data_IF_516608157537
#
_entry.id   IF_516608157537
#
_cell.length_a   1.000
_cell.length_b   1.000
_cell.length_c   1.000
_cell.angle_alpha   90.00
_cell.angle_beta   90.00
_cell.angle_gamma   90.00
#
_symmetry.space_group_name_H-M   'P 1'
#
loop_
_entity.id
_entity.type
_entity.pdbx_description
1 polymer ?
#
# COMPACT_ATOMS: atom_id res chain seq x y z
N UNK A 1 -65.03 69.01 2.46
CA UNK A 1 -64.47 67.55 2.28
C UNK A 1 -63.59 67.62 1.12
N UNK A 2 -62.44 67.07 2.04
CA UNK A 2 -61.40 66.77 1.46
C UNK A 2 -60.78 65.64 0.82
N UNK A 3 -60.81 64.99 0.04
CA UNK A 3 -60.91 63.53 -0.49
C UNK A 3 -58.93 63.21 -0.35
N UNK A 4 -59.16 62.28 0.54
CA UNK A 4 -58.09 61.76 0.27
C UNK A 4 -57.31 60.45 -0.77
N UNK A 5 -56.74 60.79 -1.81
CA UNK A 5 -55.80 60.16 -2.62
C UNK A 5 -55.06 59.09 -1.95
N UNK A 6 -55.41 57.45 -1.82
CA UNK A 6 -55.06 56.35 -1.42
C UNK A 6 -53.27 55.95 -2.23
N UNK A 7 -52.85 55.60 -1.13
CA UNK A 7 -50.83 55.93 -1.77
C UNK A 7 -50.29 54.29 -2.53
N UNK A 8 -50.38 54.54 -3.14
CA UNK A 8 -49.49 53.44 -4.20
C UNK A 8 -48.56 52.62 -3.45
N UNK A 9 -49.24 51.51 -2.71
CA UNK A 9 -48.54 50.12 -2.42
C UNK A 9 -47.44 49.64 -2.93
N UNK A 10 -46.63 49.95 -2.52
CA UNK A 10 -44.76 49.36 -3.62
C UNK A 10 -44.74 48.06 -3.30
N UNK A 11 -45.23 47.31 -4.16
CA UNK A 11 -45.15 45.70 -4.53
C UNK A 11 -42.96 45.08 -4.15
N UNK A 12 -43.25 44.70 -3.13
CA UNK A 12 -42.05 44.38 -2.93
C UNK A 12 -42.05 42.40 -3.36
N UNK A 13 -41.26 42.86 -4.51
CA UNK A 13 -40.98 41.81 -5.26
C UNK A 13 -39.55 41.33 -5.32
N UNK A 14 -39.05 41.30 -3.24
CA UNK A 14 -37.54 41.02 -2.99
C UNK A 14 -37.50 39.25 -4.12
N UNK A 15 -36.79 39.51 -4.65
CA UNK A 15 -36.55 38.29 -5.78
C UNK A 15 -35.54 37.55 -4.96
N UNK A 16 -36.19 36.69 -3.97
CA UNK A 16 -35.53 35.90 -3.42
C UNK A 16 -34.89 34.77 -4.01
N UNK A 17 -32.97 35.23 -4.19
CA UNK A 17 -32.28 34.35 -4.81
C UNK A 17 -32.32 33.22 -3.77
N UNK A 18 -32.87 31.83 -4.25
CA UNK A 18 -32.64 30.37 -3.66
C UNK A 18 -31.42 30.53 -3.99
N UNK A 19 -30.51 30.29 -2.42
CA UNK A 19 -29.21 30.18 -2.16
C UNK A 19 -29.47 28.44 -2.53
N UNK A 20 -28.95 27.90 -3.13
CA UNK A 20 -29.06 26.41 -3.37
C UNK A 20 -28.26 25.75 -2.04
N UNK A 21 -28.48 24.77 -1.33
CA UNK A 21 -27.67 24.50 -0.30
C UNK A 21 -26.81 23.31 -0.99
N UNK A 22 -25.85 23.85 -0.27
CA UNK A 22 -24.65 23.49 -0.37
C UNK A 22 -24.61 21.61 -0.35
N UNK A 23 -25.05 20.45 -0.42
CA UNK A 23 -25.17 19.23 -0.04
C UNK A 23 -23.46 19.21 0.22
N UNK A 24 -23.89 19.66 1.63
CA UNK A 24 -22.74 19.09 3.01
C UNK A 24 -22.62 17.16 2.43
N UNK A 25 -21.31 16.71 1.78
CA UNK A 25 -20.91 15.51 1.74
C UNK A 25 -21.32 14.91 3.20
N UNK A 26 -22.07 13.96 3.52
CA UNK A 26 -21.90 13.09 4.78
C UNK A 26 -21.12 12.55 4.94
N UNK A 27 -21.27 12.55 6.53
CA UNK A 27 -20.38 10.97 7.12
C UNK A 27 -19.74 10.04 6.59
N UNK A 28 -20.44 9.34 5.86
CA UNK A 28 -20.22 8.16 4.91
C UNK A 28 -19.63 8.18 3.87
N UNK A 29 -19.45 9.18 3.31
CA UNK A 29 -18.73 9.80 2.10
C UNK A 29 -16.97 10.10 2.60
N UNK A 30 -16.55 10.64 3.96
CA UNK A 30 -15.44 11.06 4.28
C UNK A 30 -14.79 9.15 5.12
N UNK A 31 -16.03 8.86 5.76
CA UNK A 31 -15.46 7.47 6.09
C UNK A 31 -15.05 6.52 4.51
N UNK A 32 -16.11 6.72 4.18
CA UNK A 32 -15.04 5.96 2.12
C UNK A 32 -14.52 6.67 1.75
N UNK A 33 -14.37 7.64 1.63
CA UNK A 33 -12.44 8.17 1.44
C UNK A 33 -11.13 7.89 2.46
N UNK A 34 -11.83 7.60 2.96
CA UNK A 34 -10.86 7.28 4.77
C UNK A 34 -10.58 5.89 4.63
N UNK A 35 -10.87 5.20 4.57
CA UNK A 35 -11.37 3.89 4.05
C UNK A 35 -10.26 2.95 3.04
N UNK A 36 -10.86 3.88 1.74
CA UNK A 36 -10.05 4.18 0.59
C UNK A 36 -8.83 4.42 0.88
N UNK A 37 -8.55 5.67 1.05
CA UNK A 37 -6.74 5.95 1.36
C UNK A 37 -6.25 4.88 2.19
N UNK A 38 -6.84 4.69 3.40
CA UNK A 38 -6.22 3.28 4.38
C UNK A 38 -6.03 2.03 4.11
N UNK A 39 -6.83 1.36 2.94
CA UNK A 39 -6.31 0.34 2.53
C UNK A 39 -5.13 0.57 1.16
N UNK A 40 -5.46 1.43 0.15
CA UNK A 40 -4.39 1.87 -0.39
C UNK A 40 -3.08 2.12 -0.02
N UNK A 41 -2.83 2.99 1.29
CA UNK A 41 -2.22 2.98 2.27
C UNK A 41 -0.95 1.50 2.40
N UNK A 42 -1.98 0.55 2.88
CA UNK A 42 -1.78 -0.60 3.46
C UNK A 42 -1.04 -1.67 2.37
N UNK A 43 -1.82 -1.40 0.91
CA UNK A 43 -1.34 -2.31 0.03
C UNK A 43 -0.11 -1.79 -0.68
N UNK A 44 0.03 -0.11 -0.71
CA UNK A 44 1.07 -0.07 -1.12
C UNK A 44 2.44 -0.04 0.13
N UNK A 45 2.49 -0.21 1.41
CA UNK A 45 3.24 -0.91 2.20
C UNK A 45 3.91 -2.09 1.99
N UNK A 46 2.85 -3.04 1.57
CA UNK A 46 3.22 -4.33 1.38
C UNK A 46 3.88 -4.50 0.21
N UNK A 47 3.34 -3.81 -0.75
CA UNK A 47 4.21 -4.00 -2.59
C UNK A 47 5.92 -3.10 -1.87
N UNK A 48 5.83 -2.47 -1.29
CA UNK A 48 7.57 -1.80 -0.55
C UNK A 48 8.08 -2.84 0.29
N UNK A 49 7.02 -3.66 0.99
CA UNK A 49 8.00 -4.69 2.39
C UNK A 49 8.31 -5.90 1.35
N UNK A 50 7.81 -6.60 0.09
CA UNK A 50 7.59 -7.62 -0.65
C UNK A 50 7.94 -7.55 -1.80
N UNK A 51 8.08 -6.27 -2.57
CA UNK A 51 9.09 -6.75 -3.86
C UNK A 51 10.10 -5.30 -3.33
N UNK A 52 9.88 -3.88 -3.34
CA UNK A 52 10.85 -3.38 -3.27
C UNK A 52 11.85 -3.53 -2.59
N UNK A 53 11.74 -3.59 -1.33
CA UNK A 53 12.68 -3.76 -0.21
C UNK A 53 13.81 -5.29 -0.51
N UNK A 54 13.21 -6.81 -1.28
CA UNK A 54 14.05 -7.55 -1.81
C UNK A 54 15.31 -7.33 -2.88
N UNK A 55 14.30 -6.28 -3.87
CA UNK A 55 14.88 -6.27 -4.86
C UNK A 55 16.09 -5.15 -4.65
N UNK A 56 16.24 -4.06 -3.59
CA UNK A 56 17.12 -3.43 -2.98
C UNK A 56 18.06 -3.72 -2.55
N UNK A 57 17.94 -4.96 -1.37
CA UNK A 57 18.62 -5.54 -0.90
C UNK A 57 19.23 -6.93 -1.24
N UNK A 58 19.01 -7.46 -2.91
CA UNK A 58 19.58 -8.76 -3.35
C UNK A 58 18.74 -9.85 -2.27
N UNK A 59 17.63 -9.70 -1.54
CA UNK A 59 16.79 -10.51 -0.67
C UNK A 59 16.31 -11.55 -1.58
N UNK A 60 15.68 -12.54 -1.48
CA UNK A 60 15.36 -13.61 -1.98
C UNK A 60 13.75 -13.45 -1.05
N UNK A 61 12.91 -13.42 -1.98
CA UNK A 61 11.36 -14.02 -1.30
C UNK A 61 11.40 -15.81 -1.38
N UNK A 62 10.96 -16.87 0.17
CA UNK A 62 11.06 -18.19 -0.15
C UNK A 62 9.38 -18.10 0.46
N UNK A 63 8.83 -19.26 0.54
CA UNK A 63 7.41 -19.57 1.33
C UNK A 63 7.39 -20.68 1.86
N UNK A 64 7.36 -20.60 3.47
CA UNK A 64 7.54 -22.36 4.31
C UNK A 64 6.38 -22.71 3.72
N UNK A 65 6.53 -24.26 3.66
CA UNK A 65 5.54 -24.68 3.30
C UNK A 65 5.00 -25.87 3.87
N UNK A 66 6.06 -26.33 5.07
CA UNK A 66 5.83 -27.02 6.08
C UNK A 66 5.28 -26.32 7.24
N UNK A 67 5.29 -27.33 8.32
CA UNK A 67 5.01 -27.09 9.52
C UNK A 67 6.38 -27.11 10.54
N UNK A 68 7.95 -27.63 9.61
CA UNK A 68 8.78 -27.84 10.74
C UNK A 68 9.33 -26.69 11.50
N UNK A 69 9.05 -25.25 11.20
CA UNK A 69 9.17 -23.92 11.59
C UNK A 69 8.15 -23.34 12.80
N UNK A 70 7.40 -24.45 12.77
CA UNK A 70 6.39 -23.66 13.80
C UNK A 70 6.80 -23.56 15.39
N UNK A 71 6.31 -22.54 16.18
CA UNK A 71 5.48 -21.92 16.10
C UNK A 71 5.81 -20.29 15.32
N UNK A 72 7.28 -20.28 15.27
CA UNK A 72 7.95 -19.33 14.99
C UNK A 72 7.86 -18.40 13.26
N UNK A 73 7.44 -19.68 12.51
CA UNK A 73 7.27 -19.31 11.07
C UNK A 73 6.22 -20.81 10.32
N UNK A 74 5.14 -20.34 11.12
CA UNK A 74 4.14 -21.52 10.42
C UNK A 74 3.56 -21.08 9.24
N UNK A 75 3.46 -22.52 7.97
CA UNK A 75 2.79 -23.03 7.08
C UNK A 75 2.25 -21.76 6.55
N UNK A 76 2.70 -21.38 4.72
CA UNK A 76 2.04 -20.24 4.56
C UNK A 76 2.64 -18.92 4.97
N UNK A 77 4.00 -18.65 5.64
CA UNK A 77 4.94 -17.76 6.05
C UNK A 77 5.48 -17.55 4.75
N UNK A 78 5.32 -16.15 4.11
CA UNK A 78 6.47 -15.61 3.54
C UNK A 78 7.88 -15.37 4.39
N UNK A 79 8.90 -15.57 4.15
CA UNK A 79 10.84 -15.01 4.62
C UNK A 79 11.40 -14.23 3.31
N UNK A 80 11.79 -13.81 3.58
CA UNK A 80 12.63 -12.63 3.49
C UNK A 80 14.05 -13.06 3.78
N UNK A 81 15.07 -13.39 2.16
CA UNK A 81 15.98 -14.16 2.78
C UNK A 81 17.09 -13.56 2.18
N UNK A 82 17.96 -12.64 2.85
CA UNK A 82 19.14 -11.65 2.34
C UNK A 82 20.16 -12.39 2.79
N UNK A 83 21.02 -12.60 1.33
CA UNK A 83 22.68 -13.29 1.83
C UNK A 83 23.47 -12.49 2.31
N UNK A 84 24.23 -13.60 2.99
CA UNK A 84 24.47 -13.40 4.13
C UNK A 84 26.15 -14.42 4.24
N UNK A 85 27.36 -13.51 4.19
CA UNK A 85 28.76 -14.23 4.52
C UNK A 85 28.34 -15.41 5.60
N UNK A 86 28.83 -16.79 5.06
CA UNK A 86 28.88 -17.89 6.18
C UNK A 86 29.20 -17.54 7.51
N UNK A 87 30.53 -16.45 7.50
CA UNK A 87 31.10 -16.22 8.78
C UNK A 87 30.23 -15.38 9.87
N UNK A 88 29.42 -14.67 8.84
CA UNK A 88 28.57 -13.88 9.84
C UNK A 88 27.37 -14.60 10.29
N UNK A 89 26.72 -15.91 10.11
CA UNK A 89 25.72 -16.49 10.67
C UNK A 89 26.40 -17.12 12.20
N UNK A 90 25.24 -17.31 12.86
CA UNK A 90 25.42 -17.16 14.97
C UNK A 90 24.21 -18.30 14.93
N UNK A 91 24.82 -19.12 15.99
CA UNK A 91 23.58 -19.84 16.31
C UNK A 91 22.67 -19.29 16.70
N UNK A 92 21.48 -19.68 16.54
CA UNK A 92 19.71 -19.02 17.08
C UNK A 92 19.41 -18.44 15.54
N UNK A 93 20.27 -18.11 14.49
CA UNK A 93 20.02 -17.11 12.67
C UNK A 93 18.94 -18.44 12.52
N UNK A 94 17.79 -17.65 11.75
CA UNK A 94 17.21 -18.86 10.63
C UNK A 94 17.34 -18.82 9.44
N UNK A 95 18.48 -20.21 8.73
CA UNK A 95 18.91 -19.88 7.36
C UNK A 95 18.02 -20.68 6.50
N UNK A 96 18.02 -19.83 5.11
CA UNK A 96 18.11 -20.80 4.00
C UNK A 96 18.94 -21.33 3.37
N UNK A 97 18.51 -22.41 3.33
CA UNK A 97 19.96 -23.52 1.89
C UNK A 97 19.21 -24.52 1.49
N UNK A 98 19.77 -25.16 0.31
CA UNK A 98 19.44 -26.04 -0.57
C UNK A 98 19.96 -27.47 0.43
N UNK A 99 19.39 -28.53 0.30
CA UNK A 99 19.19 -29.60 0.54
C UNK A 99 20.23 -30.50 0.05
N UNK A 100 20.58 -30.35 -1.14
CA UNK A 100 21.47 -30.32 -1.44
C UNK A 100 22.00 -29.67 -3.09
N UNK A 101 23.39 -29.12 -2.71
CA UNK A 101 24.54 -28.16 -3.65
C UNK A 101 23.23 -28.09 -5.02
N UNK A 102 23.61 -27.68 -5.67
CA UNK A 102 22.86 -27.11 -7.13
C UNK A 102 21.53 -28.21 -7.47
N UNK A 103 20.55 -28.08 -6.65
CA UNK A 103 19.38 -28.13 -6.04
C UNK A 103 18.52 -27.33 -6.11
N UNK A 104 17.22 -27.27 -6.73
CA UNK A 104 16.33 -25.81 -6.42
C UNK A 104 15.69 -25.74 -5.40
N UNK A 105 15.74 -27.08 -4.38
CA UNK A 105 14.78 -27.39 -3.27
C UNK A 105 15.81 -26.72 -2.03
N UNK A 106 15.13 -26.09 -1.73
CA UNK A 106 15.43 -25.47 -0.21
C UNK A 106 14.80 -25.76 0.52
N UNK A 107 15.50 -25.94 2.31
CA UNK A 107 14.84 -25.68 3.21
C UNK A 107 14.97 -24.23 4.35
N UNK A 108 14.50 -24.08 5.00
CA UNK A 108 14.60 -23.03 6.57
C UNK A 108 14.03 -23.45 7.99
N UNK A 109 15.16 -23.68 7.98
CA UNK A 109 16.03 -23.86 9.53
C UNK A 109 16.53 -23.27 10.27
N UNK A 110 16.64 -23.18 11.64
CA UNK A 110 17.62 -22.64 12.78
C UNK A 110 18.73 -23.15 12.93
N UNK A 111 19.69 -22.75 12.91
CA UNK A 111 21.04 -22.68 13.28
C UNK A 111 20.93 -23.20 14.57
N UNK A 112 21.77 -24.39 15.23
CA UNK A 112 21.51 -24.81 16.88
C UNK A 112 23.28 -25.03 16.81
N UNK A 113 24.37 -25.17 15.88
CA UNK A 113 25.48 -25.65 16.31
C UNK A 113 26.21 -24.93 14.89
N UNK A 114 27.75 -24.74 15.33
CA UNK A 114 28.45 -23.96 13.99
C UNK A 114 29.78 -25.59 14.45
N UNK A 115 29.92 -26.22 13.43
CA UNK A 115 30.89 -26.92 13.52
C UNK A 115 32.46 -25.99 12.95
N UNK A 116 33.38 -25.48 13.50
CA UNK A 116 34.72 -25.12 13.23
C UNK A 116 35.41 -26.61 12.06
N UNK A 117 36.28 -25.71 10.99
CA UNK A 117 36.83 -26.62 10.53
C UNK A 117 38.09 -27.58 11.61
N UNK A 118 38.19 -28.68 11.61
CA UNK A 118 39.35 -29.23 12.27
C UNK A 118 40.42 -29.60 11.83
N UNK A 119 40.72 -28.92 10.12
CA UNK A 119 41.89 -28.96 10.00
C UNK A 119 42.37 -28.13 8.81
N UNK A 120 43.70 -27.40 8.50
CA UNK A 120 43.40 -26.45 7.71
C UNK A 120 43.52 -27.03 6.43
N UNK A 121 42.43 -26.64 5.52
CA UNK A 121 41.59 -26.54 4.58
C UNK A 121 40.03 -27.21 4.79
N UNK A 122 39.54 -27.36 5.58
CA UNK A 122 38.78 -28.39 5.78
C UNK A 122 37.13 -26.47 5.81
N UNK A 123 35.80 -27.05 5.49
CA UNK A 123 35.08 -25.69 5.86
C UNK A 123 34.32 -25.29 7.11
N UNK A 124 33.92 -24.45 7.59
CA UNK A 124 33.03 -24.41 8.81
C UNK A 124 31.53 -25.36 7.97
N UNK A 125 30.90 -25.89 9.17
CA UNK A 125 29.45 -26.71 9.14
C UNK A 125 28.49 -25.89 9.61
N UNK A 126 27.25 -25.95 9.58
CA UNK A 126 25.90 -25.70 10.35
C UNK A 126 25.20 -26.52 10.55
N UNK A 127 25.11 -27.30 11.69
CA UNK A 127 23.81 -28.02 11.85
C UNK A 127 22.53 -27.49 12.34
N UNK A 128 21.75 -27.58 11.26
CA UNK A 128 20.35 -27.06 11.57
C UNK A 128 19.27 -27.83 12.13
N UNK A 129 18.42 -27.12 12.75
CA UNK A 129 17.15 -27.95 13.01
C UNK A 129 15.75 -27.45 12.89
N UNK A 130 14.74 -27.80 12.38
CA UNK A 130 13.33 -26.60 12.55
C UNK A 130 12.77 -26.84 13.87
N UNK A 131 11.76 -25.77 14.20
CA UNK A 131 11.74 -25.05 15.34
C UNK A 131 10.86 -26.45 16.12
N UNK A 132 10.05 -27.11 15.50
CA UNK A 132 9.31 -28.37 15.48
C UNK A 132 9.68 -29.05 15.15
N UNK A 133 10.78 -29.42 15.14
CA UNK A 133 11.70 -30.64 14.85
C UNK A 133 12.05 -31.29 15.98
N UNK A 134 12.16 -32.60 16.35
CA UNK A 134 12.96 -33.52 17.24
C UNK A 134 14.19 -33.50 17.10
N UNK A 135 14.53 -34.06 15.67
CA UNK A 135 16.00 -33.99 15.07
C UNK A 135 16.71 -33.29 14.67
N UNK A 136 17.85 -32.75 14.80
CA UNK A 136 18.56 -32.46 13.98
C UNK A 136 18.73 -32.38 12.43
N UNK A 137 19.43 -31.74 11.94
CA UNK A 137 19.52 -31.96 10.35
C UNK A 137 20.74 -32.43 10.16
N UNK A 138 20.81 -32.56 8.67
CA UNK A 138 22.74 -33.26 8.54
C UNK A 138 23.83 -32.39 8.46
N UNK A 139 24.59 -32.23 8.30
CA UNK A 139 25.73 -30.95 8.52
C UNK A 139 25.42 -30.29 6.83
N UNK A 140 25.09 -29.29 7.10
CA UNK A 140 24.70 -28.02 5.91
C UNK A 140 26.26 -27.51 5.63
N UNK A 141 26.57 -27.40 4.38
CA UNK A 141 27.89 -26.65 4.10
C UNK A 141 27.64 -25.38 3.66
N UNK A 142 28.40 -23.95 4.32
CA UNK A 142 28.57 -23.09 3.58
C UNK A 142 28.05 -22.63 2.13
N UNK A 143 28.56 -23.22 1.16
CA UNK A 143 27.84 -22.98 -0.49
C UNK A 143 26.25 -23.50 -0.65
N UNK A 144 25.52 -24.45 0.33
CA UNK A 144 24.56 -24.75 0.06
C UNK A 144 23.71 -23.32 0.83
N UNK A 145 24.32 -22.57 1.77
CA UNK A 145 23.18 -21.64 1.84
C UNK A 145 23.39 -20.30 0.96
N UNK A 146 21.65 -20.32 1.05
CA UNK A 146 21.38 -18.95 0.40
C UNK A 146 21.24 -17.71 0.88
N UNK A 147 21.31 -17.84 2.38
CA UNK A 147 21.20 -16.61 3.12
C UNK A 147 19.88 -16.57 4.77
N UNK A 148 20.63 -15.75 5.46
CA UNK A 148 20.01 -15.75 6.44
C UNK A 148 18.12 -14.69 6.21
N UNK A 149 17.13 -15.41 7.15
CA UNK A 149 15.92 -14.75 7.28
C UNK A 149 16.06 -13.56 7.49
N UNK A 150 15.82 -12.54 7.33
CA UNK A 150 15.86 -10.93 7.51
C UNK A 150 14.43 -10.64 8.49
N UNK A 151 13.32 -10.96 7.12
CA UNK A 151 12.65 -10.34 7.99
C UNK A 151 11.22 -11.69 7.71
N UNK A 152 9.96 -12.10 8.59
CA UNK A 152 8.95 -12.69 7.75
C UNK A 152 7.60 -11.81 7.69
N UNK A 153 6.92 -12.09 6.47
CA UNK A 153 5.43 -11.73 6.54
C UNK A 153 4.45 -13.09 6.67
N UNK A 154 3.49 -13.23 7.57
CA UNK A 154 2.84 -14.28 7.97
C UNK A 154 1.46 -14.33 7.35
N UNK A 155 1.05 -15.09 6.65
CA UNK A 155 -0.21 -15.66 5.83
C UNK A 155 -0.29 -15.40 4.71
N UNK A 156 0.59 -14.25 3.46
CA UNK A 156 1.32 -13.85 2.27
C UNK A 156 2.12 -14.95 1.72
N UNK A 157 2.53 -16.24 1.85
CA UNK A 157 3.06 -16.86 1.47
C UNK A 157 2.03 -17.59 0.62
N UNK A 158 0.93 -17.96 1.12
CA UNK A 158 -0.10 -19.13 -0.19
C UNK A 158 -0.07 -18.09 -1.13
N UNK A 159 -0.40 -16.54 -0.98
CA UNK A 159 -0.93 -15.75 -2.23
C UNK A 159 0.56 -16.15 -2.89
N UNK A 160 1.98 -16.09 -2.69
CA UNK A 160 3.09 -16.53 -3.42
C UNK A 160 3.29 -17.81 -3.98
N UNK A 161 2.72 -18.68 -3.76
CA UNK A 161 2.42 -19.93 -4.32
C UNK A 161 1.01 -20.21 -4.89
N UNK A 162 0.22 -19.29 -5.52
CA UNK A 162 -0.97 -19.08 -6.31
C UNK A 162 -0.33 -18.08 -7.10
N UNK A 163 0.43 -17.45 -7.18
CA UNK A 163 1.17 -16.36 -7.97
C UNK A 163 2.51 -16.89 -8.72
N UNK A 164 3.41 -17.60 -7.81
CA UNK A 164 4.91 -18.24 -8.47
C UNK A 164 4.63 -19.57 -9.70
N UNK A 165 3.84 -19.89 -9.63
CA UNK A 165 3.06 -20.62 -11.24
C UNK A 165 3.45 -19.82 -12.33
N UNK A 166 3.77 -20.25 -13.18
CA UNK A 166 2.98 -19.19 -14.91
C UNK A 166 2.65 -18.20 -14.86
N UNK A 167 1.59 -18.03 -13.97
CA UNK A 167 0.54 -16.51 -14.18
C UNK A 167 1.36 -15.65 -12.90
N UNK A 168 2.63 -15.33 -12.42
CA UNK A 168 3.21 -14.09 -12.07
C UNK A 168 3.50 -13.14 -12.85
N UNK A 169 3.79 -13.50 -14.05
CA UNK A 169 3.98 -12.67 -15.40
C UNK A 169 3.00 -11.71 -15.55
N UNK A 170 1.48 -12.61 -15.62
CA UNK A 170 0.64 -11.72 -16.13
C UNK A 170 0.13 -11.41 -15.28
N UNK A 171 -0.58 -12.01 -13.89
CA UNK A 171 -1.24 -11.62 -12.72
C UNK A 171 0.00 -9.90 -11.93
N UNK A 172 0.59 -9.87 -12.26
CA UNK A 172 1.56 -8.70 -11.08
C UNK A 172 1.36 -7.83 -11.72
N UNK A 173 1.38 -7.30 -13.42
CA UNK A 173 0.87 -6.10 -14.49
C UNK A 173 0.13 -5.92 -14.23
N UNK A 174 -0.97 -7.14 -14.59
CA UNK A 174 -2.88 -6.69 -14.34
C UNK A 174 -3.14 -6.08 -12.83
N UNK A 175 -2.68 -6.51 -12.01
CA UNK A 175 -2.71 -6.01 -10.48
C UNK A 175 -2.28 -4.64 -10.53
N UNK A 176 -0.89 -4.35 -11.30
CA UNK A 176 -0.49 -3.07 -10.94
C UNK A 176 -1.21 -2.30 -12.02
N UNK A 177 -1.55 -2.26 -13.10
CA UNK A 177 -2.03 -1.78 -14.09
C UNK A 177 -3.47 -1.32 -13.59
N UNK A 178 -4.35 -2.06 -13.08
CA UNK A 178 -5.47 -1.68 -12.39
C UNK A 178 -5.33 -0.36 -11.12
N UNK A 179 -4.24 -1.02 -10.37
CA UNK A 179 -4.04 0.10 -9.03
C UNK A 179 -3.68 1.48 -9.97
N UNK A 180 -2.80 1.63 -10.85
CA UNK A 180 -2.36 2.81 -11.18
C UNK A 180 -3.55 3.24 -12.38
N UNK A 181 -4.13 2.54 -13.04
CA UNK A 181 -5.62 3.23 -13.38
C UNK A 181 -6.71 3.67 -12.24
N UNK A 182 -6.58 3.17 -11.20
CA UNK A 182 -7.55 3.71 -10.41
C UNK A 182 -6.84 4.89 -9.63
N UNK A 183 -5.81 4.92 -9.08
CA UNK A 183 -4.96 5.75 -8.70
C UNK A 183 -5.08 7.22 -9.50
N UNK A 184 -5.02 6.95 -10.84
CA UNK A 184 -4.78 8.20 -11.99
C UNK A 184 -6.62 8.59 -11.92
N UNK A 185 -7.67 7.91 -11.91
CA UNK A 185 -9.11 8.25 -12.18
C UNK A 185 -9.05 9.04 -10.75
N UNK A 186 -8.60 8.56 -9.81
CA UNK A 186 -8.97 9.27 -8.37
C UNK A 186 -7.74 10.82 -8.56
N UNK A 187 -6.73 10.80 -9.14
CA UNK A 187 -6.13 12.15 -9.43
C UNK A 187 -6.90 13.07 -10.34
N UNK A 188 -7.39 12.59 -11.06
CA UNK A 188 -8.22 13.20 -12.60
C UNK A 188 -9.48 13.48 -11.91
N UNK A 189 -9.96 13.11 -11.27
CA UNK A 189 -11.53 13.25 -10.62
C UNK A 189 -11.47 14.54 -9.55
N UNK A 190 -10.05 14.58 -8.91
CA UNK A 190 -9.93 15.97 -7.87
C UNK A 190 -9.11 17.16 -8.47
N UNK A 191 -8.72 16.71 -9.90
CA UNK A 191 -7.84 17.90 -10.16
C UNK A 191 -9.52 18.35 -11.22
N UNK A 192 -10.42 17.74 -11.45
CA UNK A 192 -11.59 17.86 -12.43
C UNK A 192 -12.32 18.61 -11.01
N UNK A 193 -12.66 18.08 -10.08
CA UNK A 193 -13.37 19.04 -9.15
C UNK A 193 -12.81 20.23 -8.85
N UNK A 194 -11.73 20.58 -8.74
CA UNK A 194 -11.14 21.61 -7.99
C UNK A 194 -11.04 22.63 -9.39
N UNK A 195 -11.03 22.13 -10.79
CA UNK A 195 -11.33 23.22 -11.83
C UNK A 195 -12.93 23.59 -11.89
N UNK A 196 -13.68 23.00 -12.03
CA UNK A 196 -15.30 23.06 -11.55
C UNK A 196 -15.48 24.13 -10.31
N UNK A 197 -15.21 24.11 -9.14
CA UNK A 197 -15.03 24.82 -8.40
C UNK A 197 -14.13 25.86 -8.63
N UNK A 198 -13.41 26.18 -9.15
CA UNK A 198 -12.56 27.64 -9.16
C UNK A 198 -13.67 28.07 -10.81
N UNK A 199 -13.78 27.37 -11.38
CA UNK A 199 -15.09 28.10 -12.48
C UNK A 199 -16.20 28.68 -11.96
N UNK A 200 -16.33 28.18 -11.48
CA UNK A 200 -18.19 28.43 -10.44
C UNK A 200 -18.07 29.74 -9.55
N UNK A 201 -16.64 29.55 -8.49
CA UNK A 201 -16.13 30.85 -7.69
C UNK A 201 -16.30 32.29 -8.77
N UNK A 202 -15.63 31.73 -10.38
CA UNK A 202 -14.82 32.96 -11.00
C UNK A 202 -16.01 33.14 -11.55
N UNK A 203 -17.53 32.68 -11.58
CA UNK A 203 -18.71 32.57 -12.88
C UNK A 203 -19.45 33.52 -11.55
N UNK A 204 -19.58 33.55 -11.08
CA UNK A 204 -20.45 34.19 -9.32
C UNK A 204 -19.41 35.60 -9.32
N UNK A 205 -18.07 36.06 -9.39
CA UNK A 205 -17.50 36.85 -8.63
C UNK A 205 -18.09 38.10 -10.10
N UNK A 206 -17.93 37.32 -11.38
CA UNK A 206 -18.52 38.26 -12.41
C UNK A 206 -19.86 38.30 -12.36
N UNK A 207 -20.92 37.71 -11.65
CA UNK A 207 -22.04 37.85 -11.44
C UNK A 207 -22.32 39.39 -10.47
N UNK A 208 -21.84 38.94 -9.18
CA UNK A 208 -21.81 40.07 -8.09
C UNK A 208 -21.47 41.58 -8.97
N UNK A 209 -20.14 40.99 -10.08
CA UNK A 209 -19.64 42.96 -10.21
C UNK A 209 -20.44 43.48 -11.63
N UNK A 210 -21.60 42.63 -11.78
CA UNK A 210 -22.38 42.86 -12.72
C UNK A 210 -23.55 43.38 -12.44
N UNK A 211 -23.89 42.75 -10.84
CA UNK A 211 -25.39 43.13 -10.02
C UNK A 211 -24.77 44.59 -9.46
N UNK A 212 -23.31 44.94 -8.79
CA UNK A 212 -22.73 45.55 -8.37
C UNK A 212 -23.22 47.41 -9.64
N UNK A 213 -22.63 47.05 -10.76
CA UNK A 213 -22.63 47.95 -11.74
C UNK A 213 -23.92 48.63 -12.07
N UNK A 214 -24.87 47.61 -12.13
CA UNK A 214 -26.49 47.72 -12.06
C UNK A 214 -27.02 48.45 -11.22
N UNK A 215 -26.75 48.16 -9.81
CA UNK A 215 -27.22 49.01 -8.68
C UNK A 215 -26.85 50.42 -8.40
N UNK A 216 -25.58 50.97 -9.00
CA UNK A 216 -24.67 51.88 -9.07
C UNK A 216 -25.65 52.91 -10.33
N UNK A 217 -25.85 52.44 -11.53
CA UNK A 217 -26.67 52.76 -12.44
C UNK A 217 -28.16 53.03 -12.37
N UNK A 218 -28.67 51.97 -11.06
CA UNK A 218 -30.14 52.91 -10.59
C UNK A 218 -30.31 53.50 -9.99
N UNK A 219 -29.36 53.81 -9.07
CA UNK A 219 -28.80 54.76 -8.10
C UNK A 219 -28.78 56.01 -8.54
N UNK A 220 -27.88 55.85 -9.55
CA UNK A 220 -27.58 57.26 -10.45
C UNK A 220 -28.72 57.79 -10.96
N UNK A 221 -29.89 57.04 -11.67
CA UNK A 221 -30.72 56.83 -12.55
C UNK A 221 -31.93 57.92 -11.48
N UNK A 222 -32.17 57.80 -10.41
CA UNK A 222 -32.67 58.49 -9.00
C UNK A 222 -32.61 59.75 -8.62
N UNK A 223 -31.28 59.84 -9.03
CA UNK A 223 -30.43 61.57 -8.42
C UNK A 223 -30.95 62.79 -9.54
#
# INVERSE_FOLDING_TARGET
MTTIAPRPQRSQNATSAAHKPVKKKGVLHYIGVGLSFGLLSLVLLLAVMVVALPMLTKSTPYTVLTSSMNPSYPAGTLVIVKPSDPQQIRIGDVITYQIKSNEPAVITHRVIQIVEPAKVGDEMKFITKGDANSLADPEVKPIQVRGVVWYAVPFIGWINNVINGGTRNVLVPIIAGVLFLYAGFMAASTVIDRRRKAAAEAARAEQDAVDEELRELVDASRA
#
